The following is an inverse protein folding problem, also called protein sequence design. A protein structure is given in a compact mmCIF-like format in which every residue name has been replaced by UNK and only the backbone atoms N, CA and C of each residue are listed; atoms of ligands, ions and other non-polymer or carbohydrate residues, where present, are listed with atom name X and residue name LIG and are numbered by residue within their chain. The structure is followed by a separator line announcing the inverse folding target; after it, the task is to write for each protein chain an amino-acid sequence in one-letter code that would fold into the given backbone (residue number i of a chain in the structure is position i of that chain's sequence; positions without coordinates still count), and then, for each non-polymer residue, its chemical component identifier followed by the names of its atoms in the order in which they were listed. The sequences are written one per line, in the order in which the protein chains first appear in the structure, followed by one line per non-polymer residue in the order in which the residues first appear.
data_IF_264845698987
#
_entry.id   IF_264845698987
#
_cell.length_a   1.000
_cell.length_b   1.000
_cell.length_c   1.000
_cell.angle_alpha   90.00
_cell.angle_beta   90.00
_cell.angle_gamma   90.00
#
_symmetry.space_group_name_H-M   'P 1'
#
loop_
_entity.id
_entity.type
_entity.pdbx_description
1 polymer ?
#
# COMPACT_ATOMS: atom_id res chain seq x y z
N UNK A 1 93.82 3.14 20.90
CA UNK A 1 93.98 3.52 19.42
C UNK A 1 92.61 5.03 19.22
N UNK A 2 93.42 6.25 19.10
CA UNK A 2 94.29 6.62 18.10
C UNK A 2 93.23 7.08 17.09
N UNK A 3 92.69 8.04 16.51
CA UNK A 3 93.31 9.41 16.46
C UNK A 3 92.63 10.29 15.38
N UNK A 4 92.20 11.13 15.90
CA UNK A 4 92.68 12.58 16.31
C UNK A 4 92.73 12.95 14.20
N UNK A 5 92.29 14.76 14.51
CA UNK A 5 93.01 15.73 13.92
C UNK A 5 91.65 15.91 12.22
N UNK A 6 91.71 17.29 12.48
CA UNK A 6 92.13 18.47 12.46
C UNK A 6 91.10 19.71 12.07
N UNK A 7 90.96 20.48 13.52
CA UNK A 7 91.30 21.95 14.20
C UNK A 7 91.55 22.72 12.56
N UNK A 8 90.84 24.07 12.86
CA UNK A 8 90.96 25.20 13.93
C UNK A 8 90.13 26.66 13.72
N UNK A 9 89.82 26.35 14.40
CA UNK A 9 89.26 28.38 14.40
C UNK A 9 89.85 29.03 14.20
N UNK A 10 89.39 30.24 13.44
CA UNK A 10 89.62 31.49 13.44
C UNK A 10 88.94 32.76 13.07
N UNK A 11 88.90 33.25 14.18
CA UNK A 11 88.31 34.71 14.65
C UNK A 11 88.36 35.73 13.90
N UNK A 12 86.98 36.49 13.39
CA UNK A 12 86.38 38.02 13.50
C UNK A 12 85.53 38.49 12.91
N UNK A 13 85.08 39.30 13.94
CA UNK A 13 84.14 40.36 13.17
C UNK A 13 82.84 40.32 13.26
N UNK A 14 82.07 40.68 14.29
CA UNK A 14 80.26 41.46 14.01
C UNK A 14 80.34 42.20 12.80
N UNK A 15 79.26 42.42 12.08
CA UNK A 15 78.71 43.30 11.31
C UNK A 15 77.47 43.76 12.02
N UNK A 16 77.52 45.01 12.46
CA UNK A 16 76.53 45.74 12.71
C UNK A 16 74.72 45.44 12.24
N UNK A 17 73.70 45.56 13.25
CA UNK A 17 72.64 45.74 12.69
C UNK A 17 71.81 45.86 11.25
N UNK A 18 71.78 45.29 10.44
CA UNK A 18 70.77 45.83 9.02
C UNK A 18 69.63 46.09 9.43
N UNK A 19 68.87 47.26 9.22
CA UNK A 19 67.77 48.11 9.64
C UNK A 19 66.69 47.01 8.44
N UNK A 20 65.72 46.72 9.73
CA UNK A 20 64.03 46.07 9.11
C UNK A 20 63.38 47.35 8.06
N UNK A 21 63.58 46.72 6.82
CA UNK A 21 62.52 47.68 6.26
C UNK A 21 61.28 48.19 6.69
N UNK A 22 60.90 49.13 7.11
CA UNK A 22 59.45 49.66 7.30
C UNK A 22 58.34 49.57 6.30
N UNK A 23 57.52 48.17 6.75
CA UNK A 23 56.76 47.95 6.16
C UNK A 23 55.48 48.72 6.45
N UNK A 24 55.27 50.02 5.24
CA UNK A 24 54.29 50.47 5.87
C UNK A 24 52.61 49.93 6.32
N UNK A 25 52.01 50.75 7.79
CA UNK A 25 50.56 50.20 7.56
C UNK A 25 50.00 49.88 6.25
N UNK A 26 49.49 49.12 6.00
CA UNK A 26 48.47 49.09 4.89
C UNK A 26 47.17 49.35 5.58
N UNK A 27 46.73 50.80 5.47
CA UNK A 27 45.48 50.93 5.43
C UNK A 27 44.09 49.83 5.06
N UNK A 28 43.53 49.41 6.35
CA UNK A 28 42.33 48.67 6.11
C UNK A 28 41.83 49.56 5.21
N UNK A 29 41.45 50.14 3.38
CA UNK A 29 40.46 50.67 3.23
C UNK A 29 39.06 49.80 2.94
N UNK A 30 38.80 49.33 3.65
CA UNK A 30 36.97 48.35 3.63
C UNK A 30 36.52 48.92 4.98
N UNK A 31 35.85 50.09 4.80
CA UNK A 31 34.74 51.05 5.71
C UNK A 31 33.87 51.84 5.24
N UNK A 32 32.79 52.19 3.79
CA UNK A 32 32.20 52.45 3.89
C UNK A 32 31.21 51.59 2.38
N UNK A 33 31.69 51.35 1.56
CA UNK A 33 31.08 50.85 0.64
C UNK A 33 30.51 48.86 1.17
N UNK A 34 30.71 48.90 1.69
CA UNK A 34 30.68 47.45 2.41
C UNK A 34 29.46 47.17 3.24
N UNK A 35 29.69 48.88 4.51
CA UNK A 35 28.83 48.42 5.35
C UNK A 35 27.51 49.13 4.36
N UNK A 36 27.30 49.82 3.22
CA UNK A 36 26.30 50.06 2.83
C UNK A 36 25.71 48.93 1.82
N UNK A 37 26.62 48.13 1.80
CA UNK A 37 26.37 46.68 0.84
C UNK A 37 25.22 46.24 1.94
N UNK A 38 25.83 46.10 3.04
CA UNK A 38 25.34 45.25 4.02
C UNK A 38 23.98 45.68 4.43
N UNK A 39 23.91 47.21 4.60
CA UNK A 39 22.48 47.63 5.44
C UNK A 39 21.96 47.87 4.21
N UNK A 40 22.14 48.07 2.83
CA UNK A 40 20.78 47.44 1.93
C UNK A 40 20.44 45.77 1.59
N UNK A 41 21.56 45.45 2.47
CA UNK A 41 21.14 43.86 2.00
C UNK A 41 19.62 43.20 3.37
N UNK A 42 20.02 44.43 4.44
CA UNK A 42 18.94 44.41 5.35
C UNK A 42 17.90 44.65 4.81
N UNK A 43 17.98 45.61 4.46
CA UNK A 43 16.65 46.51 4.26
C UNK A 43 15.73 45.78 3.36
N UNK A 44 16.82 44.68 2.36
CA UNK A 44 16.25 44.25 1.42
C UNK A 44 14.96 42.86 2.33
N UNK A 45 16.24 42.42 3.03
CA UNK A 45 16.01 40.89 3.64
C UNK A 45 14.21 41.05 4.65
N UNK A 46 14.14 42.62 4.71
CA UNK A 46 12.73 43.08 6.13
C UNK A 46 12.03 43.01 5.06
N UNK A 47 12.35 43.37 3.83
CA UNK A 47 10.85 43.19 2.67
C UNK A 47 10.38 42.09 2.03
N UNK A 48 11.53 41.36 2.47
CA UNK A 48 11.09 39.99 2.00
C UNK A 48 10.73 38.99 2.80
N UNK A 49 10.83 39.42 4.78
CA UNK A 49 10.74 38.72 5.98
C UNK A 49 8.64 39.31 5.61
N UNK A 50 8.24 40.19 5.58
CA UNK A 50 6.76 41.01 5.29
C UNK A 50 6.32 39.84 4.36
N UNK A 51 6.78 39.61 3.10
CA UNK A 51 5.85 38.96 2.35
C UNK A 51 6.21 37.11 2.80
N UNK A 52 7.32 37.14 3.31
CA UNK A 52 7.24 35.51 3.50
C UNK A 52 6.01 35.39 4.44
N UNK A 53 5.61 36.24 5.26
CA UNK A 53 4.21 36.56 6.14
C UNK A 53 2.85 36.59 5.61
N UNK A 54 3.17 37.40 3.94
CA UNK A 54 2.08 37.20 3.38
C UNK A 54 2.03 36.20 2.64
N UNK A 55 3.55 35.33 1.93
CA UNK A 55 2.75 33.85 1.28
C UNK A 55 2.06 32.89 2.24
N UNK A 56 2.32 32.88 3.92
CA UNK A 56 2.03 31.51 5.07
C UNK A 56 0.78 32.24 5.03
N UNK A 57 0.30 33.60 5.29
CA UNK A 57 -1.00 33.68 4.80
C UNK A 57 -2.02 33.09 4.05
N UNK A 58 -1.26 32.82 2.99
CA UNK A 58 -1.98 32.89 1.66
C UNK A 58 -2.12 31.34 1.20
N UNK A 59 -0.64 30.49 2.24
CA UNK A 59 -1.31 28.89 2.23
C UNK A 59 -1.63 28.67 3.35
N UNK A 60 -2.75 29.54 4.12
CA UNK A 60 -3.31 28.96 5.02
C UNK A 60 -2.21 28.25 6.48
N UNK A 61 -0.83 28.39 6.27
CA UNK A 61 -0.09 27.64 7.46
C UNK A 61 0.38 28.59 8.47
N UNK A 62 0.40 27.67 9.60
CA UNK A 62 0.66 27.87 11.45
C UNK A 62 1.26 29.70 11.04
N UNK A 63 1.37 30.32 12.31
CA UNK A 63 1.39 31.59 12.37
C UNK A 63 3.92 31.14 12.77
N UNK A 64 4.12 30.02 13.19
CA UNK A 64 5.27 29.71 13.20
C UNK A 64 5.89 29.23 12.08
N UNK A 65 5.77 28.87 11.11
CA UNK A 65 6.22 28.67 9.75
C UNK A 65 6.77 30.33 9.14
N UNK A 66 6.35 31.16 9.48
CA UNK A 66 6.63 32.51 8.90
C UNK A 66 8.18 32.84 9.43
N UNK A 67 8.56 32.95 10.50
CA UNK A 67 10.16 33.04 11.53
C UNK A 67 10.43 32.26 10.87
N UNK A 68 10.16 30.76 11.12
CA UNK A 68 11.30 29.73 11.17
C UNK A 68 11.72 29.87 9.03
N UNK A 69 10.53 30.36 8.21
CA UNK A 69 11.35 30.29 6.72
C UNK A 69 12.04 31.80 6.90
N UNK A 70 11.65 32.95 7.71
CA UNK A 70 12.52 33.80 8.00
C UNK A 70 14.00 33.64 8.19
N UNK A 71 14.28 33.06 8.67
CA UNK A 71 15.64 32.59 9.72
C UNK A 71 16.24 31.62 8.56
N UNK A 72 15.50 30.63 7.76
CA UNK A 72 16.48 30.27 6.96
C UNK A 72 16.99 30.60 5.83
N UNK A 73 16.07 31.69 5.50
CA UNK A 73 16.23 32.89 4.70
C UNK A 73 17.64 33.32 4.80
N UNK A 74 17.39 34.51 5.97
CA UNK A 74 18.28 34.86 6.34
C UNK A 74 19.55 34.25 6.65
N UNK A 75 19.65 32.71 6.94
CA UNK A 75 20.94 32.43 7.14
C UNK A 75 21.52 31.62 5.55
N UNK A 76 20.65 31.05 4.63
CA UNK A 76 20.88 30.65 3.51
C UNK A 76 21.68 32.23 3.08
N UNK A 77 21.19 33.60 2.84
CA UNK A 77 21.68 34.31 2.31
C UNK A 77 22.59 35.48 2.64
N UNK A 78 23.52 34.91 3.89
CA UNK A 78 24.25 35.61 4.85
C UNK A 78 25.42 36.01 3.84
N UNK A 79 26.16 34.43 3.39
CA UNK A 79 27.20 34.43 2.75
C UNK A 79 27.29 34.73 1.28
N UNK A 80 25.62 35.23 0.40
CA UNK A 80 25.39 34.46 -0.86
C UNK A 80 25.17 36.44 -1.47
N UNK A 81 25.83 36.50 -2.71
CA UNK A 81 25.54 37.57 -3.54
C UNK A 81 24.47 37.40 -3.98
N UNK A 82 23.03 38.17 -3.76
CA UNK A 82 22.03 38.84 -3.97
C UNK A 82 21.63 38.77 -5.34
N UNK A 83 22.28 39.30 -6.60
CA UNK A 83 22.53 39.92 -7.66
C UNK A 83 22.13 38.05 -8.22
N UNK A 84 21.41 38.19 -9.62
CA UNK A 84 21.15 37.35 -10.48
C UNK A 84 20.22 36.16 -10.17
N UNK A 85 19.99 36.18 -8.41
CA UNK A 85 18.95 34.84 -7.91
C UNK A 85 17.47 35.19 -7.85
N UNK A 86 16.24 34.68 -7.75
CA UNK A 86 15.58 34.59 -7.81
C UNK A 86 14.84 34.52 -6.38
N UNK A 87 15.35 35.57 -5.51
CA UNK A 87 14.63 35.76 -4.67
C UNK A 87 13.27 34.98 -3.97
N UNK A 88 12.53 35.63 -4.81
CA UNK A 88 11.17 34.90 -4.46
C UNK A 88 11.25 33.55 -4.55
N UNK A 89 11.32 32.84 -5.34
CA UNK A 89 11.91 31.25 -5.35
C UNK A 89 11.83 31.20 -4.41
N UNK A 90 13.64 31.56 -3.56
CA UNK A 90 14.34 31.03 -2.67
C UNK A 90 13.51 31.64 -1.17
N UNK A 91 12.84 32.23 -1.16
CA UNK A 91 11.39 32.42 0.19
C UNK A 91 10.79 31.35 0.38
N UNK A 92 10.08 31.38 -1.25
CA UNK A 92 8.77 30.04 -1.15
C UNK A 92 9.99 28.89 -1.03
N UNK A 93 10.50 28.70 -1.36
CA UNK A 93 11.63 27.42 -0.89
C UNK A 93 11.81 27.21 0.39
N UNK A 94 11.80 28.51 1.08
CA UNK A 94 12.05 28.10 2.48
C UNK A 94 10.57 27.80 3.49
N UNK A 95 9.77 28.86 2.74
CA UNK A 95 8.59 28.62 3.40
C UNK A 95 8.14 26.84 2.99
N UNK A 96 8.24 26.60 2.33
CA UNK A 96 7.90 25.00 2.02
C UNK A 96 9.00 23.98 3.14
N UNK A 97 9.89 24.14 3.08
CA UNK A 97 10.89 23.53 4.03
C UNK A 97 10.00 23.50 5.31
N UNK A 98 9.87 24.78 5.74
CA UNK A 98 9.20 25.17 7.39
C UNK A 98 7.50 24.28 7.28
N UNK A 99 7.38 24.86 6.24
CA UNK A 99 5.92 23.95 6.34
C UNK A 99 5.95 22.51 6.35
N UNK A 100 7.23 21.85 5.88
CA UNK A 100 7.28 20.13 6.01
C UNK A 100 7.80 19.75 7.65
N UNK A 101 8.72 20.71 8.36
CA UNK A 101 9.06 20.97 9.50
C UNK A 101 8.14 21.10 10.80
N UNK A 102 7.28 21.87 10.40
CA UNK A 102 5.77 22.09 11.23
C UNK A 102 4.49 21.05 10.77
N UNK A 103 4.80 19.65 10.57
CA UNK A 103 3.93 18.50 9.97
C UNK A 103 2.83 19.34 9.07
N UNK A 104 2.76 20.44 8.32
CA UNK A 104 1.93 21.21 7.51
C UNK A 104 2.79 20.92 6.16
N UNK A 105 2.65 19.86 5.39
CA UNK A 105 3.30 19.68 4.34
C UNK A 105 2.42 20.29 2.92
N UNK A 106 3.03 21.60 1.94
CA UNK A 106 1.74 21.28 1.38
C UNK A 106 3.03 20.82 -0.18
N UNK A 107 2.39 20.44 -0.92
CA UNK A 107 3.30 19.94 -2.42
C UNK A 107 3.77 21.12 -3.40
N UNK A 108 4.65 20.79 -3.84
CA UNK A 108 5.53 21.42 -4.68
C UNK A 108 4.78 22.53 -6.18
N UNK A 109 3.87 22.02 -6.30
CA UNK A 109 3.17 21.90 -7.38
C UNK A 109 1.44 23.22 -6.81
N UNK A 110 1.03 23.00 -5.33
CA UNK A 110 0.09 23.74 -4.65
C UNK A 110 1.29 25.20 -4.32
N UNK A 111 2.12 25.07 -4.12
CA UNK A 111 3.24 26.25 -3.60
C UNK A 111 3.38 26.87 -5.10
N UNK A 112 4.00 26.23 -5.66
CA UNK A 112 3.68 27.30 -7.37
C UNK A 112 2.36 27.61 -8.01
N UNK A 113 1.28 26.96 -8.21
CA UNK A 113 -0.09 27.64 -8.35
C UNK A 113 -0.06 28.98 -7.79
N UNK A 114 -0.29 29.09 -6.30
CA UNK A 114 -0.50 29.73 -4.99
C UNK A 114 0.28 31.41 -5.62
N UNK A 115 1.69 31.18 -5.60
CA UNK A 115 2.50 32.02 -5.83
C UNK A 115 3.59 32.71 -6.92
N UNK A 116 2.85 32.35 -8.22
CA UNK A 116 2.86 32.00 -10.02
C UNK A 116 4.11 32.33 -9.94
N UNK A 117 5.13 31.02 -9.63
CA UNK A 117 7.08 30.25 -9.61
C UNK A 117 6.54 29.00 -9.62
N UNK A 118 7.79 28.94 -10.91
CA UNK A 118 8.09 27.31 -11.43
C UNK A 118 7.95 26.10 -10.77
N UNK A 119 7.76 24.96 -10.38
CA UNK A 119 8.16 23.76 -9.97
C UNK A 119 9.15 23.74 -9.98
N UNK A 120 9.95 23.99 -10.63
CA UNK A 120 11.58 23.22 -10.86
C UNK A 120 12.04 24.16 -10.40
N UNK A 121 11.96 26.19 -10.55
CA UNK A 121 12.44 26.49 -9.90
C UNK A 121 12.40 26.57 -7.81
N UNK A 122 11.16 26.00 -7.39
CA UNK A 122 11.12 25.71 -6.21
C UNK A 122 11.95 24.71 -5.65
N UNK A 123 11.55 23.95 -6.41
CA UNK A 123 12.18 22.17 -6.04
C UNK A 123 14.24 22.27 -6.19
N UNK A 124 14.55 22.98 -7.24
CA UNK A 124 15.86 23.34 -6.96
C UNK A 124 16.71 24.15 -5.86
N UNK A 125 15.40 25.35 -5.78
CA UNK A 125 15.95 25.72 -4.29
C UNK A 125 16.09 25.51 -3.00
N UNK A 126 14.63 24.57 -3.10
CA UNK A 126 14.53 23.60 -2.11
C UNK A 126 15.75 22.69 -1.40
N UNK A 127 15.81 22.19 -2.45
CA UNK A 127 17.20 20.82 -2.58
C UNK A 127 18.58 21.84 -2.06
N UNK A 128 18.83 23.10 -2.31
CA UNK A 128 19.97 24.10 -2.24
C UNK A 128 19.95 24.43 -1.36
N UNK A 129 18.68 25.08 -0.14
CA UNK A 129 18.42 25.67 1.00
C UNK A 129 18.68 23.72 1.76
N UNK A 130 18.32 23.43 1.56
CA UNK A 130 18.09 21.79 2.59
C UNK A 130 19.81 21.92 2.79
N UNK A 131 20.23 21.58 1.86
CA UNK A 131 22.01 20.95 1.54
C UNK A 131 22.58 22.30 2.47
N UNK A 132 22.53 23.26 2.45
CA UNK A 132 22.65 24.73 3.00
C UNK A 132 22.96 24.53 3.76
N UNK A 133 21.69 24.59 4.57
CA UNK A 133 21.67 24.37 6.13
C UNK A 133 21.63 22.91 6.62
N UNK A 134 22.00 22.32 6.13
CA UNK A 134 21.71 20.98 6.63
C UNK A 134 20.52 20.12 7.44
N UNK A 135 19.51 20.82 6.48
CA UNK A 135 18.32 20.38 7.22
C UNK A 135 17.75 18.97 6.82
N UNK A 136 17.82 17.91 7.06
CA UNK A 136 17.13 16.52 6.57
C UNK A 136 15.09 16.81 6.17
N UNK A 137 15.28 16.28 5.20
CA UNK A 137 13.46 16.98 4.75
C UNK A 137 12.94 15.43 4.07
N UNK A 138 11.93 14.66 5.20
CA UNK A 138 11.96 13.42 4.86
C UNK A 138 10.81 13.59 3.66
N UNK A 139 10.45 12.83 2.44
CA UNK A 139 9.77 13.27 1.56
C UNK A 139 8.51 12.78 2.20
N UNK A 140 7.65 13.42 1.59
CA UNK A 140 6.04 13.86 1.98
C UNK A 140 5.21 12.60 1.65
N UNK A 141 4.48 11.96 2.56
CA UNK A 141 4.06 10.98 2.40
C UNK A 141 2.24 11.69 2.24
N UNK A 142 1.31 10.25 1.22
CA UNK A 142 -0.20 10.84 0.66
C UNK A 142 -0.87 11.36 1.59
N UNK A 143 -0.67 10.14 3.43
CA UNK A 143 -1.15 10.24 4.62
C UNK A 143 -1.34 11.79 5.03
N UNK A 144 -0.22 12.72 5.15
CA UNK A 144 -0.35 13.94 5.52
C UNK A 144 -1.27 15.18 4.54
N UNK A 145 -1.46 14.52 3.23
CA UNK A 145 -2.25 15.14 2.19
C UNK A 145 -3.79 15.33 2.54
N UNK A 146 -3.97 14.06 2.85
CA UNK A 146 -5.61 13.60 2.71
C UNK A 146 -6.36 14.37 3.13
N UNK A 147 -5.92 14.70 4.82
CA UNK A 147 -6.97 15.38 6.10
C UNK A 147 -7.14 16.65 5.35
N UNK A 148 -6.03 17.49 4.75
CA UNK A 148 -6.51 18.80 4.39
C UNK A 148 -7.62 18.76 3.16
N UNK A 149 -7.06 17.73 2.25
CA UNK A 149 -7.67 17.59 0.84
C UNK A 149 -8.66 17.10 1.33
N UNK A 150 -9.33 16.86 2.37
CA UNK A 150 -10.81 16.28 2.44
C UNK A 150 -11.23 17.31 3.28
N UNK A 151 -11.15 18.02 3.65
CA UNK A 151 -11.11 19.20 4.67
C UNK A 151 -11.87 20.68 3.45
N UNK A 152 -10.71 20.41 2.79
CA UNK A 152 -10.88 21.28 1.49
C UNK A 152 -12.11 21.38 0.34
N UNK A 153 -11.87 20.00 0.45
CA UNK A 153 -13.52 19.41 -0.31
C UNK A 153 -14.51 19.11 0.96
N UNK A 154 -14.75 19.44 1.86
CA UNK A 154 -15.68 19.27 2.58
C UNK A 154 -16.59 18.14 3.00
N UNK A 155 -15.64 16.86 2.83
CA UNK A 155 -15.99 15.83 3.14
C UNK A 155 -15.50 15.28 4.39
N UNK A 156 -16.73 14.05 4.70
CA UNK A 156 -17.05 13.81 6.38
C UNK A 156 -15.53 12.43 6.80
N UNK A 157 -15.39 13.09 7.67
CA UNK A 157 -14.32 11.87 8.80
C UNK A 157 -14.58 10.54 7.80
N UNK A 158 -15.82 9.80 7.77
CA UNK A 158 -15.79 8.41 7.17
C UNK A 158 -15.18 8.06 5.41
N UNK A 159 -15.38 9.58 4.87
CA UNK A 159 -14.65 9.42 3.62
C UNK A 159 -13.35 9.16 3.41
N UNK A 160 -12.84 10.61 4.42
CA UNK A 160 -11.30 10.77 5.06
C UNK A 160 -10.56 9.29 5.58
N UNK A 161 -11.54 8.83 6.28
CA UNK A 161 -10.59 7.04 6.83
C UNK A 161 -10.81 6.52 5.45
N UNK A 162 -12.00 6.12 4.89
CA UNK A 162 -11.65 5.13 4.07
C UNK A 162 -10.71 5.72 2.84
N UNK A 163 -10.35 6.81 2.91
CA UNK A 163 -9.46 7.49 1.66
C UNK A 163 -7.94 7.03 2.20
N UNK A 164 -7.56 7.39 3.45
CA UNK A 164 -6.87 7.00 3.95
C UNK A 164 -6.04 5.52 3.92
N UNK A 165 -7.11 4.53 4.20
CA UNK A 165 -6.88 3.25 3.96
C UNK A 165 -6.64 2.82 2.84
N UNK A 166 -6.89 3.33 1.49
CA UNK A 166 -7.01 3.24 0.06
C UNK A 166 -5.82 3.74 -0.06
N UNK A 167 -5.47 4.70 0.18
CA UNK A 167 -3.93 5.48 0.10
C UNK A 167 -2.60 4.56 0.53
N UNK A 168 -2.55 4.58 1.30
CA UNK A 168 -1.78 3.95 2.51
C UNK A 168 -1.19 2.30 2.18
N UNK A 169 -2.53 2.13 1.85
CA UNK A 169 -2.41 0.59 1.02
C UNK A 169 -2.05 0.54 -0.56
N UNK A 170 -1.94 1.25 -1.08
CA UNK A 170 -1.63 1.82 -2.71
C UNK A 170 -0.35 2.22 -2.40
N UNK A 171 0.14 3.12 -1.35
CA UNK A 171 1.93 3.51 -0.93
C UNK A 171 2.80 2.54 -0.82
N UNK A 172 1.85 1.35 -0.30
CA UNK A 172 2.55 0.06 0.09
C UNK A 172 3.19 -0.88 -0.99
N UNK A 173 2.21 -0.61 -1.88
CA UNK A 173 2.40 -1.48 -3.16
C UNK A 173 2.74 -0.67 -4.28
N UNK A 174 3.37 0.77 -4.00
CA UNK A 174 4.44 0.79 -5.32
C UNK A 174 3.33 1.63 -6.85
N UNK A 175 1.88 1.70 -6.31
CA UNK A 175 1.02 1.65 -7.81
C UNK A 175 1.42 3.53 -8.37
N UNK A 176 1.96 4.19 -7.21
CA UNK A 176 1.66 5.46 -8.59
C UNK A 176 2.78 6.74 -8.52
N UNK A 177 3.02 7.30 -9.26
CA UNK A 177 3.90 8.14 -9.49
C UNK A 177 3.77 9.79 -8.39
N UNK A 178 3.47 9.37 -7.63
CA UNK A 178 3.94 10.12 -6.07
C UNK A 178 2.41 11.03 -5.02
N UNK A 179 3.22 11.14 -4.27
CA UNK A 179 2.11 11.27 -2.85
C UNK A 179 0.95 11.92 -2.98
N UNK A 180 1.03 12.68 -3.77
CA UNK A 180 -0.36 13.98 -4.55
C UNK A 180 -1.55 12.78 -5.02
N UNK A 181 -0.69 12.15 -6.20
CA UNK A 181 -1.35 11.79 -7.22
C UNK A 181 -2.07 10.88 -6.09
N UNK A 182 -1.63 9.80 -5.62
CA UNK A 182 -2.23 8.54 -4.89
C UNK A 182 -2.98 9.41 -3.96
N UNK A 183 -3.15 9.91 -2.93
CA UNK A 183 -4.26 11.38 -2.31
C UNK A 183 -5.09 11.43 -3.02
N UNK A 184 -4.68 12.17 -4.39
CA UNK A 184 -6.01 12.52 -5.24
C UNK A 184 -6.87 11.71 -5.31
N UNK A 185 -6.24 10.35 -5.95
CA UNK A 185 -6.97 9.07 -6.29
C UNK A 185 -7.81 8.67 -5.74
N UNK A 186 -7.24 8.11 -4.24
CA UNK A 186 -7.87 7.79 -2.91
C UNK A 186 -8.96 8.40 -2.82
N UNK A 187 -8.85 9.78 -2.54
CA UNK A 187 -10.24 10.84 -2.20
C UNK A 187 -11.19 10.41 -3.00
N UNK A 188 -10.97 10.77 -4.63
CA UNK A 188 -11.72 10.27 -5.58
C UNK A 188 -12.56 8.98 -5.11
N UNK A 189 -11.75 8.17 -4.89
CA UNK A 189 -12.59 6.86 -5.10
C UNK A 189 -13.59 6.58 -3.65
N UNK A 190 -12.66 7.29 -2.72
CA UNK A 190 -13.43 7.12 -1.17
C UNK A 190 -15.03 8.03 -1.59
N UNK A 191 -14.89 8.98 -1.87
CA UNK A 191 -15.93 9.86 -2.11
C UNK A 191 -17.11 9.07 -2.95
N UNK A 192 -16.50 8.49 -4.04
CA UNK A 192 -17.52 7.96 -5.08
C UNK A 192 -18.08 6.35 -4.41
N UNK A 193 -17.18 6.03 -3.52
CA UNK A 193 -18.05 4.35 -2.54
C UNK A 193 -18.23 5.13 -1.31
N UNK A 194 -19.17 6.41 -0.99
CA UNK A 194 -19.85 6.72 -0.16
C UNK A 194 -21.43 6.47 -0.58
N UNK A 195 -22.04 6.12 0.55
CA UNK A 195 -23.60 6.01 0.17
C UNK A 195 -24.11 7.08 0.01
N UNK A 196 -23.89 8.28 0.89
CA UNK A 196 -23.83 8.92 0.88
C UNK A 196 -24.05 10.55 -0.44
N UNK A 197 -24.62 10.36 -1.36
CA UNK A 197 -24.19 11.47 -2.75
C UNK A 197 -24.12 12.65 -2.44
N UNK A 198 -24.35 13.38 -1.24
CA UNK A 198 -24.08 14.94 -1.14
C UNK A 198 -22.46 14.95 -0.72
N UNK A 199 -21.42 13.84 -0.40
CA UNK A 199 -20.23 13.41 -0.21
C UNK A 199 -19.49 13.35 -1.75
N UNK A 200 -19.93 12.94 -2.86
CA UNK A 200 -19.28 12.66 -3.90
C UNK A 200 -19.04 13.94 -4.77
N UNK A 201 -17.21 13.88 -4.87
CA UNK A 201 -16.67 15.03 -5.77
C UNK A 201 -16.40 14.88 -7.31
N UNK A 202 -16.21 15.84 -7.71
CA UNK A 202 -15.97 15.14 -9.19
C UNK A 202 -14.99 15.28 -9.13
N UNK A 203 -14.14 15.12 -10.49
CA UNK A 203 -12.73 15.02 -10.58
C UNK A 203 -11.92 16.29 -10.63
N UNK A 204 -12.85 17.24 -10.73
CA UNK A 204 -12.45 18.86 -11.14
C UNK A 204 -12.49 19.25 -10.10
N UNK A 205 -13.23 19.14 -9.21
CA UNK A 205 -12.95 19.20 -7.77
C UNK A 205 -11.94 19.06 -7.05
N UNK A 206 -11.52 17.51 -7.12
CA UNK A 206 -9.89 17.05 -6.61
C UNK A 206 -9.02 17.50 -7.21
N UNK A 207 -9.15 17.99 -8.56
CA UNK A 207 -8.23 18.32 -9.58
C UNK A 207 -7.86 20.25 -8.91
N UNK A 208 -9.09 20.66 -8.47
CA UNK A 208 -8.98 22.11 -8.06
C UNK A 208 -7.59 22.41 -6.56
N UNK A 209 -7.88 21.20 -5.98
CA UNK A 209 -7.56 20.91 -4.56
C UNK A 209 -6.15 20.37 -4.68
N UNK A 210 -5.98 19.32 -5.58
CA UNK A 210 -4.44 18.47 -5.28
C UNK A 210 -3.39 19.79 -6.69
N UNK A 211 -3.94 20.08 -7.45
CA UNK A 211 -3.32 20.57 -8.35
C UNK A 211 -2.74 19.52 -9.43
N UNK A 212 -3.48 18.44 -9.81
CA UNK A 212 -3.52 17.60 -10.70
C UNK A 212 -3.89 17.80 -11.48
N UNK A 213 -3.75 17.34 -12.91
CA UNK A 213 -4.52 16.70 -14.05
C UNK A 213 -5.56 15.96 -13.96
N UNK A 214 -6.75 16.17 -14.68
CA UNK A 214 -7.77 15.16 -14.47
C UNK A 214 -7.55 13.86 -15.02
N UNK A 215 -6.62 13.72 -16.46
CA UNK A 215 -6.20 12.53 -16.63
C UNK A 215 -5.03 11.56 -16.01
N UNK A 216 -4.39 12.13 -15.05
CA UNK A 216 -3.60 11.56 -13.95
C UNK A 216 -4.34 10.96 -13.20
N UNK A 217 -5.41 11.44 -12.50
CA UNK A 217 -6.36 11.17 -11.35
C UNK A 217 -7.22 9.86 -12.09
N UNK A 218 -7.84 10.06 -13.35
CA UNK A 218 -8.83 8.91 -13.80
C UNK A 218 -7.53 7.78 -13.85
N UNK A 219 -6.63 7.70 -15.08
CA UNK A 219 -5.43 6.63 -14.88
C UNK A 219 -5.12 6.13 -13.51
N UNK A 220 -4.72 7.15 -12.29
CA UNK A 220 -4.60 6.02 -11.12
C UNK A 220 -5.76 5.54 -10.51
N UNK A 221 -7.12 6.17 -10.78
CA UNK A 221 -7.67 5.31 -10.67
C UNK A 221 -8.14 3.95 -11.02
N UNK A 222 -7.94 4.22 -11.95
CA UNK A 222 -8.06 2.28 -13.10
C UNK A 222 -7.26 2.34 -12.55
N UNK A 223 -5.91 2.04 -12.32
CA UNK A 223 -4.77 1.38 -11.26
C UNK A 223 -5.06 0.53 -9.84
N UNK A 224 -5.78 1.65 -9.10
CA UNK A 224 -6.35 1.11 -8.25
C UNK A 224 -7.74 -0.19 -8.12
N UNK A 225 -8.78 0.61 -9.09
CA UNK A 225 -9.47 -0.57 -9.52
C UNK A 225 -8.85 -2.00 -10.03
N UNK A 226 -7.61 -2.12 -10.76
CA UNK A 226 -7.24 -3.32 -11.28
C UNK A 226 -6.96 -3.48 -10.28
N UNK A 227 -5.55 -2.78 -9.23
CA UNK A 227 -5.49 -3.99 -8.32
C UNK A 227 -6.40 -4.47 -7.38
N UNK A 228 -7.40 -3.57 -7.26
CA UNK A 228 -8.71 -4.03 -6.30
C UNK A 228 -9.24 -5.64 -6.92
N UNK A 229 -9.36 -5.33 -8.39
CA UNK A 229 -9.50 -7.04 -8.54
C UNK A 229 -8.60 -8.01 -8.51
N UNK A 230 -7.49 -7.49 -9.20
CA UNK A 230 -6.47 -8.35 -8.79
C UNK A 230 -6.37 -8.89 -7.29
N UNK A 231 -6.26 -8.43 -6.02
CA UNK A 231 -6.02 -9.08 -4.73
C UNK A 231 -7.46 -9.50 -4.69
N UNK A 232 -8.59 -9.05 -4.64
CA UNK A 232 -9.77 -9.67 -4.69
C UNK A 232 -9.57 -10.89 -5.09
N UNK A 233 -9.23 -11.12 -6.48
CA UNK A 233 -8.71 -12.65 -7.40
C UNK A 233 -8.31 -13.36 -6.96
N UNK A 234 -6.81 -13.10 -6.26
CA UNK A 234 -5.89 -13.47 -5.19
C UNK A 234 -6.74 -14.25 -3.97
N UNK A 235 -7.30 -13.16 -3.78
CA UNK A 235 -8.25 -14.00 -2.17
C UNK A 235 -8.75 -15.10 -2.43
N UNK A 236 -9.61 -14.70 -3.20
CA UNK A 236 -11.05 -15.59 -3.79
C UNK A 236 -10.13 -17.11 -4.61
N UNK A 237 -9.21 -16.67 -5.52
CA UNK A 237 -8.68 -18.30 -6.00
C UNK A 237 -7.77 -18.75 -5.19
N UNK A 238 -7.12 -18.08 -4.11
CA UNK A 238 -6.59 -19.20 -3.27
C UNK A 238 -6.80 -19.33 -2.38
N UNK A 239 -7.57 -18.73 -1.62
CA UNK A 239 -8.71 -19.05 -0.09
C UNK A 239 -9.38 -20.33 -0.46
N UNK A 240 -10.11 -20.27 -1.67
CA UNK A 240 -11.43 -21.69 -1.62
C UNK A 240 -10.28 -22.68 -1.95
N UNK A 241 -9.31 -22.92 -2.85
CA UNK A 241 -8.47 -24.22 -2.94
C UNK A 241 -7.72 -24.58 -1.62
N UNK A 242 -7.10 -23.32 -1.06
CA UNK A 242 -6.85 -23.51 0.91
C UNK A 242 -7.61 -24.26 1.68
N UNK A 243 -8.79 -23.76 2.01
CA UNK A 243 -10.50 -24.15 2.70
C UNK A 243 -10.53 -25.52 2.09
N UNK A 244 -10.45 -26.21 0.75
CA UNK A 244 -10.77 -27.73 0.28
C UNK A 244 -9.85 -28.30 0.83
N UNK A 245 -8.07 -27.95 0.86
CA UNK A 245 -6.87 -28.89 1.28
C UNK A 245 -7.09 -28.88 2.21
N UNK A 246 -7.61 -27.89 3.12
CA UNK A 246 -7.39 -27.73 4.79
C UNK A 246 -9.10 -29.03 5.26
N UNK A 247 -9.71 -28.50 4.44
CA UNK A 247 -11.35 -29.76 4.67
C UNK A 247 -10.51 -30.89 4.84
N UNK A 248 -9.67 -31.68 3.62
CA UNK A 248 -9.30 -32.84 3.73
C UNK A 248 -8.60 -33.30 4.38
N UNK A 249 -7.56 -32.48 5.25
CA UNK A 249 -6.59 -32.85 6.19
C UNK A 249 -7.16 -32.97 7.59
N UNK A 250 -8.34 -32.56 7.72
CA UNK A 250 -9.76 -32.26 8.92
C UNK A 250 -10.09 -33.58 8.95
N UNK A 251 -10.12 -34.37 7.83
CA UNK A 251 -11.51 -35.56 7.80
C UNK A 251 -12.62 -35.47 7.84
N UNK A 252 -12.64 -34.40 6.94
CA UNK A 252 -14.40 -33.01 6.69
C UNK A 252 -13.61 -33.30 4.77
N UNK A 253 -13.63 -34.47 3.76
CA UNK A 253 -13.63 -34.17 2.54
C UNK A 253 -14.76 -33.50 1.94
N UNK A 254 -14.71 -32.64 1.56
CA UNK A 254 -15.21 -32.14 0.25
C UNK A 254 -15.18 -32.21 -0.78
N UNK A 255 -15.98 -32.75 -2.36
CA UNK A 255 -15.35 -33.03 -3.58
C UNK A 255 -15.67 -31.57 -4.45
N UNK A 256 -14.71 -31.64 -5.40
CA UNK A 256 -14.29 -30.55 -6.06
C UNK A 256 -15.76 -29.95 -6.35
N UNK A 257 -17.16 -31.05 -6.95
CA UNK A 257 -17.90 -30.30 -7.39
C UNK A 257 -19.05 -29.73 -6.32
N UNK A 258 -18.80 -30.27 -5.10
CA UNK A 258 -19.05 -29.26 -3.89
C UNK A 258 -18.70 -28.18 -3.76
N UNK A 259 -17.43 -28.06 -3.69
CA UNK A 259 -17.24 -26.63 -3.66
C UNK A 259 -16.76 -25.60 -4.48
N UNK A 260 -16.84 -26.18 -5.36
CA UNK A 260 -17.77 -25.64 -6.88
C UNK A 260 -18.90 -24.86 -6.47
N UNK A 261 -19.86 -25.87 -6.28
CA UNK A 261 -21.19 -25.14 -6.15
C UNK A 261 -21.48 -24.28 -4.69
N UNK A 262 -21.07 -24.36 -4.01
CA UNK A 262 -20.87 -23.81 -2.58
C UNK A 262 -20.71 -22.05 -2.89
N UNK A 263 -19.20 -22.21 -3.68
CA UNK A 263 -18.64 -21.20 -4.01
C UNK A 263 -19.09 -20.51 -5.48
N UNK A 264 -19.81 -20.99 -6.18
CA UNK A 264 -20.21 -20.39 -7.39
C UNK A 264 -19.05 -20.04 -8.41
N UNK A 265 -18.26 -21.01 -8.50
CA UNK A 265 -17.23 -21.38 -9.33
C UNK A 265 -16.91 -22.49 -9.89
N UNK A 266 -16.29 -22.75 -11.26
CA UNK A 266 -16.33 -23.61 -12.20
C UNK A 266 -15.12 -24.52 -11.76
N UNK A 267 -15.78 -25.78 -11.78
CA UNK A 267 -14.77 -27.32 -11.22
C UNK A 267 -13.19 -27.01 -11.96
N UNK A 268 -13.38 -26.72 -12.52
CA UNK A 268 -11.80 -26.74 -13.21
C UNK A 268 -10.85 -25.56 -13.05
N UNK A 269 -11.66 -24.63 -12.85
CA UNK A 269 -10.66 -23.16 -11.76
C UNK A 269 -10.26 -23.83 -10.41
N UNK A 270 -11.09 -24.16 -9.77
CA UNK A 270 -10.94 -24.55 -8.47
C UNK A 270 -9.84 -26.50 -8.90
N UNK A 271 -9.81 -27.05 -9.12
CA UNK A 271 -9.19 -28.05 -10.08
C UNK A 271 -7.75 -27.63 -9.89
N UNK A 272 -7.41 -26.46 -11.01
CA UNK A 272 -6.06 -25.92 -11.42
C UNK A 272 -5.42 -25.54 -9.84
N UNK A 273 -6.53 -25.22 -9.51
CA UNK A 273 -5.49 -23.71 -7.64
C UNK A 273 -4.87 -25.03 -6.77
N UNK A 274 -5.94 -25.99 -6.64
CA UNK A 274 -6.17 -27.14 -5.82
C UNK A 274 -4.54 -27.90 -6.06
N UNK A 275 -4.51 -27.94 -7.03
CA UNK A 275 -3.15 -28.80 -7.68
C UNK A 275 -2.36 -27.75 -7.49
N UNK A 276 -1.99 -26.65 -7.78
CA UNK A 276 -0.48 -25.51 -7.36
C UNK A 276 -0.82 -25.47 -6.06
N UNK A 277 -1.79 -25.33 -5.02
CA UNK A 277 -1.15 -25.32 -3.61
C UNK A 277 -1.11 -26.72 -2.95
N UNK A 278 -1.52 -27.92 -3.71
CA UNK A 278 -0.84 -29.32 -2.92
C UNK A 278 0.44 -29.69 -3.77
N UNK A 279 1.11 -29.08 -5.07
CA UNK A 279 2.11 -29.05 -5.10
C UNK A 279 3.09 -28.14 -4.32
N UNK A 280 2.73 -26.56 -4.21
CA UNK A 280 3.42 -26.22 -2.92
C UNK A 280 3.47 -26.27 -1.53
N UNK A 281 2.29 -27.35 -1.14
CA UNK A 281 2.55 -27.72 0.20
C UNK A 281 3.45 -29.28 0.25
N UNK A 282 3.34 -29.78 -0.53
CA UNK A 282 4.17 -31.06 -1.05
C UNK A 282 3.16 -32.35 0.18
N UNK A 283 1.51 -31.54 -0.01
CA UNK A 283 0.84 -32.53 0.61
C UNK A 283 0.07 -34.09 -0.96
N UNK A 284 0.17 -34.98 -0.43
CA UNK A 284 -0.40 -35.98 -1.73
C UNK A 284 -1.55 -35.69 -1.29
N UNK A 285 -2.16 -36.18 -2.53
CA UNK A 285 -3.83 -35.91 -2.86
C UNK A 285 -4.14 -37.00 -2.77
N UNK A 286 -4.47 -37.77 -1.95
CA UNK A 286 -5.44 -39.39 -2.31
C UNK A 286 -6.33 -39.05 -2.37
N UNK A 287 -7.01 -39.84 -3.63
CA UNK A 287 -8.62 -39.85 -3.96
C UNK A 287 -9.58 -39.98 -2.66
N UNK A 288 -10.69 -39.32 -2.98
CA UNK A 288 -11.52 -39.23 -1.52
C UNK A 288 -12.86 -40.33 -1.60
N UNK A 289 -12.70 -41.10 -1.08
CA UNK A 289 -13.23 -42.18 -0.77
C UNK A 289 -14.31 -42.27 -0.61
N UNK A 290 -15.55 -43.35 -0.90
CA UNK A 290 -16.90 -43.03 -0.44
C UNK A 290 -17.31 -43.01 1.45
N UNK A 291 -16.68 -43.32 1.50
CA UNK A 291 -16.64 -43.74 3.38
C UNK A 291 -16.58 -42.33 3.84
N UNK A 292 -15.21 -41.53 3.72
CA UNK A 292 -14.78 -40.41 4.24
C UNK A 292 -16.13 -39.49 3.71
N UNK A 293 -17.08 -39.50 3.17
CA UNK A 293 -18.26 -39.04 2.59
C UNK A 293 -19.69 -39.21 3.24
N UNK A 294 -19.61 -40.57 3.87
CA UNK A 294 -20.68 -41.05 4.10
C UNK A 294 -20.82 -40.57 5.38
N UNK A 295 -20.19 -40.85 6.62
CA UNK A 295 -19.90 -40.19 7.54
C UNK A 295 -20.21 -38.53 8.17
N UNK A 296 -20.00 -37.57 7.23
CA UNK A 296 -20.19 -36.49 7.18
C UNK A 296 -21.68 -36.26 6.64
N UNK A 297 -22.13 -36.70 5.27
CA UNK A 297 -23.56 -36.79 4.93
C UNK A 297 -24.65 -37.89 6.06
N UNK A 298 -24.33 -38.43 6.89
CA UNK A 298 -25.18 -39.25 7.74
C UNK A 298 -25.53 -38.17 8.63
N UNK A 299 -24.36 -37.78 9.07
CA UNK A 299 -24.35 -36.51 9.81
C UNK A 299 -25.45 -35.69 9.72
N UNK A 300 -25.42 -34.94 8.53
CA UNK A 300 -25.74 -33.98 8.42
C UNK A 300 -27.55 -34.24 8.40
N UNK A 301 -27.77 -35.28 7.77
CA UNK A 301 -29.10 -36.08 7.49
C UNK A 301 -29.73 -36.88 8.76
N UNK A 302 -28.74 -35.96 9.75
CA UNK A 302 -29.10 -37.09 11.45
C UNK A 302 -29.61 -38.36 11.44
N UNK A 303 -28.78 -38.92 10.51
CA UNK A 303 -28.88 -40.75 10.78
C UNK A 303 -28.14 -41.07 12.11
N UNK A 304 -28.32 -42.65 12.16
CA UNK A 304 -27.85 -43.20 13.23
C UNK A 304 -26.67 -44.13 13.03
N UNK A 305 -25.68 -44.21 13.37
CA UNK A 305 -24.74 -44.91 13.42
C UNK A 305 -24.80 -46.14 12.68
N UNK A 306 -26.29 -47.04 12.81
CA UNK A 306 -26.85 -48.48 12.40
C UNK A 306 -26.91 -48.47 10.59
N UNK A 307 -27.10 -46.97 10.46
CA UNK A 307 -27.41 -46.78 8.92
C UNK A 307 -26.35 -46.37 8.48
N UNK A 308 -25.60 -45.51 9.32
CA UNK A 308 -24.31 -45.46 8.73
C UNK A 308 -23.33 -46.70 8.30
N UNK A 309 -23.14 -47.50 9.12
CA UNK A 309 -22.39 -48.97 8.88
C UNK A 309 -22.89 -49.51 7.58
N UNK A 310 -24.19 -49.59 7.62
CA UNK A 310 -25.04 -50.32 6.86
C UNK A 310 -24.41 -49.36 5.37
N UNK A 311 -24.44 -48.11 5.23
CA UNK A 311 -24.39 -47.61 4.44
C UNK A 311 -22.61 -47.54 3.80
N UNK A 312 -21.86 -47.98 4.75
CA UNK A 312 -20.50 -48.51 4.22
C UNK A 312 -20.79 -49.48 4.14
N UNK A 313 -20.87 -50.29 4.45
CA UNK A 313 -21.04 -52.18 3.65
C UNK A 313 -21.44 -52.21 2.51
N UNK A 314 -22.60 -51.23 1.77
CA UNK A 314 -22.99 -51.01 0.37
C UNK A 314 -22.22 -50.43 -0.30
N UNK A 315 -21.52 -49.54 0.25
CA UNK A 315 -20.44 -48.24 -0.72
C UNK A 315 -19.29 -49.14 -1.19
N UNK A 316 -18.37 -49.86 0.33
CA UNK A 316 -17.21 -50.91 -0.13
C UNK A 316 -17.37 -52.06 -0.88
N UNK A 317 -18.53 -52.80 -1.15
CA UNK A 317 -19.24 -53.80 -1.99
C UNK A 317 -19.06 -53.13 -3.29
N UNK A 318 -19.85 -51.97 -3.46
CA UNK A 318 -20.32 -51.50 -5.12
C UNK A 318 -18.63 -50.95 -5.57
N UNK A 319 -18.09 -50.11 -4.52
CA UNK A 319 -16.47 -49.67 -4.93
C UNK A 319 -15.41 -50.76 -5.53
N UNK A 320 -15.44 -52.02 -5.10
CA UNK A 320 -14.99 -52.93 -5.46
C UNK A 320 -15.38 -53.37 -6.62
N UNK A 321 -16.33 -53.61 -7.31
CA UNK A 321 -17.03 -53.38 -8.56
C UNK A 321 -16.80 -52.60 -9.52
N UNK A 322 -16.27 -51.80 -9.20
CA UNK A 322 -15.71 -50.15 -10.17
C UNK A 322 -16.97 -50.42 -11.26
N UNK A 323 -18.37 -50.18 -10.33
CA UNK A 323 -19.46 -48.98 -10.80
C UNK A 323 -18.93 -47.73 -11.31
N UNK A 324 -19.24 -47.01 -12.48
CA UNK A 324 -18.42 -46.15 -13.29
C UNK A 324 -18.94 -44.64 -12.40
N UNK A 325 -19.48 -44.78 -10.90
CA UNK A 325 -20.04 -43.86 -10.61
C UNK A 325 -18.87 -42.91 -9.49
N UNK A 326 -18.90 -41.51 -9.69
CA UNK A 326 -17.98 -40.94 -8.38
C UNK A 326 -18.33 -41.06 -6.89
N UNK A 327 -17.28 -41.19 -6.04
CA UNK A 327 -17.18 -41.14 -5.01
C UNK A 327 -18.74 -40.17 -3.83
N UNK A 328 -18.81 -39.45 -4.57
CA UNK A 328 -20.34 -38.85 -3.96
C UNK A 328 -21.21 -39.52 -4.29
N UNK A 329 -21.51 -40.09 -5.16
CA UNK A 329 -22.79 -40.65 -6.05
C UNK A 329 -22.99 -42.28 -5.38
N UNK A 330 -21.61 -42.79 -5.24
CA UNK A 330 -21.51 -44.27 -4.49
C UNK A 330 -21.78 -43.88 -2.99
N UNK A 331 -21.72 -42.52 -1.95
CA UNK A 331 -22.31 -42.58 -0.87
C UNK A 331 -23.68 -41.96 -1.23
N UNK A 332 -24.19 -41.25 -2.01
CA UNK A 332 -25.86 -40.89 -1.90
C UNK A 332 -26.25 -41.75 -1.95
N UNK A 333 -26.08 -42.88 -2.90
CA UNK A 333 -26.97 -43.90 -3.10
C UNK A 333 -27.12 -45.11 -2.10
N UNK A 334 -25.56 -45.46 -1.83
CA UNK A 334 -25.41 -46.18 -0.27
C UNK A 334 -26.63 -46.00 0.85
N UNK A 335 -26.27 -44.51 1.29
CA UNK A 335 -27.23 -43.86 2.46
C UNK A 335 -28.38 -43.86 2.16
N UNK A 336 -29.04 -43.21 0.82
CA UNK A 336 -30.79 -43.51 0.64
C UNK A 336 -30.67 -45.26 0.75
N UNK A 337 -30.17 -45.93 0.05
CA UNK A 337 -30.76 -47.36 0.27
C UNK A 337 -30.59 -47.88 1.41
N UNK A 338 -29.40 -47.64 2.39
CA UNK A 338 -29.67 -47.78 3.90
C UNK A 338 -30.16 -46.98 4.69
N UNK A 339 -31.11 -46.02 4.32
CA UNK A 339 -31.97 -45.95 5.18
C UNK A 339 -33.26 -46.34 5.09
N UNK A 340 -33.70 -46.66 3.56
CA UNK A 340 -35.03 -46.97 3.39
C UNK A 340 -35.03 -48.65 3.92
N UNK A 341 -33.75 -49.04 3.61
CA UNK A 341 -33.72 -50.71 4.93
C UNK A 341 -33.44 -50.17 6.34
N UNK A 342 -33.64 -49.29 6.86
CA UNK A 342 -33.41 -49.25 8.07
C UNK A 342 -35.02 -49.77 8.60
N UNK A 343 -35.08 -50.43 9.88
CA UNK A 343 -36.72 -50.97 10.57
C UNK A 343 -37.27 -49.77 11.38
N UNK A 344 -36.30 -48.53 11.64
CA UNK A 344 -36.94 -47.50 11.71
C UNK A 344 -37.21 -46.62 10.88
N UNK A 345 -38.80 -46.05 10.62
CA UNK A 345 -39.17 -45.17 9.47
C UNK A 345 -38.71 -43.53 9.71
N UNK A 346 -38.65 -43.33 11.55
CA UNK A 346 -37.47 -41.97 11.24
C UNK A 346 -36.29 -41.26 11.12
N UNK A 347 -35.58 -43.09 10.35
CA UNK A 347 -34.28 -43.00 9.66
C UNK A 347 -34.49 -42.93 8.38
N UNK A 348 -35.77 -42.71 7.63
CA UNK A 348 -35.90 -42.82 6.37
C UNK A 348 -35.64 -41.43 5.48
N UNK A 349 -34.84 -41.48 4.54
CA UNK A 349 -34.50 -40.06 3.72
C UNK A 349 -34.99 -40.14 2.52
N UNK A 350 -36.09 -38.90 1.72
CA UNK A 350 -36.01 -39.14 0.62
C UNK A 350 -34.86 -38.63 -0.18
N UNK A 351 -35.18 -39.00 -1.53
CA UNK A 351 -34.29 -38.86 -2.69
C UNK A 351 -33.87 -37.53 -2.43
N UNK A 352 -34.49 -36.13 -2.34
CA UNK A 352 -34.36 -35.45 -2.25
C UNK A 352 -33.65 -34.98 -1.15
N UNK A 353 -34.20 -34.92 -0.60
CA UNK A 353 -32.90 -35.05 0.97
C UNK A 353 -31.69 -35.37 1.13
N UNK A 354 -31.17 -36.29 0.61
CA UNK A 354 -30.03 -37.29 -0.16
C UNK A 354 -29.30 -36.46 -1.33
N UNK A 355 -30.15 -35.35 -2.16
CA UNK A 355 -29.82 -34.94 -2.97
C UNK A 355 -29.54 -33.40 -2.39
N UNK A 356 -29.89 -32.93 -1.53
CA UNK A 356 -29.44 -31.75 -0.23
C UNK A 356 -28.36 -31.44 -0.32
N UNK A 357 -27.67 -32.48 0.20
CA UNK A 357 -26.47 -33.24 0.94
C UNK A 357 -25.35 -33.20 0.31
N UNK A 358 -25.41 -34.43 -0.51
CA UNK A 358 -24.69 -34.86 -1.61
C UNK A 358 -24.66 -33.90 -3.17
N UNK A 359 -25.20 -32.76 -3.59
CA UNK A 359 -25.11 -32.07 -4.42
C UNK A 359 -25.45 -32.86 -5.93
N UNK A 360 -26.26 -33.61 -5.98
CA UNK A 360 -26.38 -34.98 -7.35
C UNK A 360 -27.65 -34.67 -7.37
N UNK A 361 -28.03 -35.39 -8.99
CA UNK A 361 -29.01 -35.39 -9.24
C UNK A 361 -30.10 -36.45 -9.08
N UNK A 362 -31.15 -35.86 -8.81
CA UNK A 362 -32.31 -37.32 -8.10
C UNK A 362 -32.01 -38.31 -9.03
N UNK A 363 -32.19 -38.12 -10.44
CA UNK A 363 -32.23 -39.20 -11.41
C UNK A 363 -31.15 -40.14 -11.63
N UNK A 364 -29.86 -39.23 -11.26
CA UNK A 364 -28.59 -39.91 -11.42
C UNK A 364 -28.12 -40.80 -9.90
N UNK A 365 -28.55 -40.60 -8.85
CA UNK A 365 -29.17 -41.29 -7.09
C UNK A 365 -29.85 -42.54 -7.87
N UNK A 366 -31.01 -42.61 -7.96
CA UNK A 366 -32.12 -43.52 -8.52
C UNK A 366 -31.56 -44.42 -9.80
N UNK A 367 -30.80 -43.81 -10.40
CA UNK A 367 -29.79 -44.59 -11.42
C UNK A 367 -28.82 -45.90 -10.38
N UNK A 368 -27.92 -45.55 -9.87
CA UNK A 368 -27.11 -45.56 -9.39
C UNK A 368 -28.12 -46.62 -8.53
N UNK A 369 -28.47 -46.13 -7.22
CA UNK A 369 -29.50 -47.36 -6.50
C UNK A 369 -30.26 -48.37 -7.43
N UNK A 370 -30.60 -48.31 -8.82
CA UNK A 370 -30.93 -49.51 -9.47
C UNK A 370 -29.81 -50.38 -9.93
N UNK A 371 -28.77 -50.12 -10.26
CA UNK A 371 -27.55 -50.85 -10.53
C UNK A 371 -26.85 -51.90 -9.62
N UNK A 372 -26.97 -50.98 -8.17
CA UNK A 372 -26.70 -51.43 -6.36
C UNK A 372 -27.63 -52.29 -6.22
N UNK A 373 -28.57 -52.46 -6.91
CA UNK A 373 -29.68 -53.56 -6.40
C UNK A 373 -29.53 -54.73 -7.51
N UNK A 374 -28.99 -54.55 -8.59
CA UNK A 374 -28.61 -55.85 -9.51
C UNK A 374 -27.53 -56.56 -9.20
N UNK A 375 -26.42 -56.21 -8.05
CA UNK A 375 -25.46 -56.31 -7.70
C UNK A 375 -25.84 -57.61 -6.63
N UNK A 376 -26.63 -57.48 -5.76
CA UNK A 376 -27.00 -57.76 -4.49
C UNK A 376 -27.51 -59.27 -4.91
#
# INVERSE_FOLDING_TARGET
MGSNNTIRVKISRKPDPKTHPKTKPQTIKGSKSDDKESERKSEALDKWSQRIARIQLKMNLPAECGPKADDMLRKYLKNMKMTGRPIKAIAIACVYIAAKQVEMPHTLKEMAFINKVSVKQIGRYAQKVAEALRIDADPITPDQLISRFCYRLGLERAVERQAFHIANASYKLHVSSGPSVVAAAAIYMASQDSNDRSQWRSVEDVKGVACISTATIRNTCALFKNIRKSVLFILYSIHKPFVYIAAKQVEMPHTLKEMAFINKVSVKQIGRYAQKVAEALRIDADPITPDQLISRFCYRLGLERAVERQAFHIANASYKLHVSSGPSVVAAAAIYMASQDSNDRSQWRSVEDVKGVACISTATIRNTCALFKNIR
#
